data_IF_239985005569
#
_entry.id   IF_239985005569
#
_cell.length_a   1.000
_cell.length_b   1.000
_cell.length_c   1.000
_cell.angle_alpha   90.00
_cell.angle_beta   90.00
_cell.angle_gamma   90.00
#
_symmetry.space_group_name_H-M   'P 1'
#
loop_
_entity.id
_entity.type
_entity.pdbx_description
1 polymer ?
#
# COMPACT_ATOMS: atom_id res chain seq x y z
N UNK A 1 56.71 3.39 -44.55
CA UNK A 1 56.10 2.30 -44.22
C UNK A 1 54.76 2.43 -43.61
N UNK A 2 55.59 3.91 -42.21
CA UNK A 2 54.13 3.94 -41.63
C UNK A 2 53.23 4.24 -41.60
N UNK A 3 52.70 5.28 -43.13
CA UNK A 3 51.98 5.93 -43.74
C UNK A 3 50.70 5.52 -44.34
N UNK A 4 51.34 4.70 -44.95
CA UNK A 4 50.53 3.78 -45.88
C UNK A 4 49.78 2.52 -44.77
N UNK A 5 50.19 2.09 -43.12
CA UNK A 5 49.29 1.54 -42.71
C UNK A 5 48.15 2.21 -41.63
N UNK A 6 48.32 3.60 -41.09
CA UNK A 6 47.84 4.97 -40.81
C UNK A 6 46.58 4.50 -41.62
N UNK A 7 46.59 4.76 -42.86
CA UNK A 7 45.15 5.00 -43.87
C UNK A 7 44.88 3.24 -44.28
N UNK A 8 45.06 2.22 -44.32
CA UNK A 8 44.41 0.96 -43.91
C UNK A 8 43.80 1.11 -42.70
N UNK A 9 44.40 1.25 -41.28
CA UNK A 9 43.37 1.54 -40.51
C UNK A 9 42.23 2.17 -40.20
N UNK A 10 42.28 3.07 -40.39
CA UNK A 10 41.56 4.68 -40.67
C UNK A 10 40.42 4.23 -41.81
N UNK A 11 40.63 3.41 -43.27
CA UNK A 11 39.80 2.95 -43.83
C UNK A 11 39.09 1.46 -43.53
N UNK A 12 39.55 0.25 -42.79
CA UNK A 12 38.80 -0.19 -41.75
C UNK A 12 37.89 0.06 -40.76
N UNK A 13 38.13 1.62 -40.02
CA UNK A 13 37.77 1.98 -39.21
C UNK A 13 36.05 1.99 -39.68
N UNK A 14 36.38 2.93 -40.42
CA UNK A 14 34.96 3.91 -41.34
C UNK A 14 34.21 2.61 -42.18
N UNK A 15 35.24 1.77 -43.19
CA UNK A 15 34.28 0.32 -43.41
C UNK A 15 33.41 -0.37 -42.47
N UNK A 16 33.92 -0.36 -41.12
CA UNK A 16 33.04 -1.27 -39.99
C UNK A 16 32.22 -0.11 -39.47
N UNK A 17 32.05 0.89 -39.54
CA UNK A 17 31.29 2.03 -38.89
C UNK A 17 30.36 1.84 -39.73
N UNK A 18 30.30 1.83 -41.25
CA UNK A 18 29.30 1.97 -42.30
C UNK A 18 28.48 0.82 -42.06
N UNK A 19 29.26 -0.51 -41.99
CA UNK A 19 28.19 -1.66 -41.59
C UNK A 19 27.44 -1.94 -40.74
N UNK A 20 28.03 -0.86 -39.63
CA UNK A 20 27.64 -1.25 -38.22
C UNK A 20 26.02 -0.20 -38.31
N UNK A 21 25.97 1.24 -39.16
CA UNK A 21 25.47 1.75 -39.51
C UNK A 21 23.97 1.11 -40.40
N UNK A 22 24.50 0.14 -41.23
CA UNK A 22 23.70 -0.64 -42.03
C UNK A 22 22.80 -1.47 -41.76
N UNK A 23 23.37 -2.51 -40.43
CA UNK A 23 22.57 -3.30 -39.62
C UNK A 23 21.72 -2.24 -38.69
N UNK A 24 21.69 -1.35 -38.12
CA UNK A 24 20.80 -0.12 -37.14
C UNK A 24 19.88 0.03 -38.09
N UNK A 25 19.70 0.85 -39.16
CA UNK A 25 18.83 1.14 -39.78
C UNK A 25 18.23 -0.18 -40.30
N UNK A 26 18.43 -1.10 -40.89
CA UNK A 26 18.16 -2.70 -41.02
C UNK A 26 16.89 -3.43 -39.53
N UNK A 27 17.94 -2.66 -38.66
CA UNK A 27 16.72 -3.18 -37.17
C UNK A 27 15.62 -2.07 -36.98
N UNK A 28 15.82 -0.94 -37.14
CA UNK A 28 15.20 0.16 -37.01
C UNK A 28 13.77 0.09 -37.71
N UNK A 29 13.69 -0.41 -39.34
CA UNK A 29 13.25 -0.31 -40.36
C UNK A 29 12.10 -1.56 -39.75
N UNK A 30 12.55 -2.57 -39.50
CA UNK A 30 11.88 -3.75 -38.81
C UNK A 30 11.30 -3.59 -37.65
N UNK A 31 11.70 -2.48 -36.85
CA UNK A 31 11.27 -2.61 -35.23
C UNK A 31 10.57 -0.89 -35.24
N UNK A 32 10.15 -0.19 -36.13
CA UNK A 32 10.03 1.30 -36.25
C UNK A 32 9.57 2.31 -34.49
N UNK A 33 9.26 1.50 -33.72
CA UNK A 33 8.57 1.51 -32.55
C UNK A 33 9.58 0.87 -31.63
N UNK A 34 10.15 1.66 -30.59
CA UNK A 34 11.23 1.90 -29.63
C UNK A 34 10.26 1.89 -28.53
N UNK A 35 10.26 1.30 -27.32
CA UNK A 35 10.04 1.70 -25.95
C UNK A 35 10.90 1.63 -24.77
N UNK A 36 10.71 2.44 -23.60
CA UNK A 36 11.65 2.86 -22.70
C UNK A 36 11.25 0.90 -22.05
N UNK A 37 10.25 0.65 -22.11
CA UNK A 37 9.87 -0.49 -21.34
C UNK A 37 9.17 -1.60 -21.68
N UNK A 38 9.33 -2.98 -22.00
CA UNK A 38 8.43 -3.91 -22.09
C UNK A 38 7.18 -4.51 -20.99
N UNK A 39 7.59 -3.92 -19.84
CA UNK A 39 6.95 -4.21 -18.90
C UNK A 39 6.70 -3.31 -17.45
N UNK A 40 6.46 -2.09 -18.17
CA UNK A 40 6.03 -0.72 -16.86
C UNK A 40 5.36 -1.01 -15.98
N UNK A 41 5.67 -0.43 -15.06
CA UNK A 41 4.89 -0.84 -13.74
C UNK A 41 4.33 0.44 -13.50
N UNK A 42 3.01 0.41 -12.69
CA UNK A 42 2.32 1.50 -12.66
C UNK A 42 1.40 1.31 -11.11
N UNK A 43 1.41 2.14 -10.17
CA UNK A 43 0.90 2.24 -9.02
C UNK A 43 -0.21 2.67 -9.07
N UNK A 44 -1.56 1.81 -8.13
CA UNK A 44 -2.91 1.81 -8.44
C UNK A 44 -3.36 2.97 -8.28
N UNK A 45 -4.15 3.36 -8.36
CA UNK A 45 -5.22 4.91 -8.87
C UNK A 45 -4.58 6.12 -9.22
N UNK A 46 -3.21 5.52 -10.06
CA UNK A 46 -2.20 6.73 -10.22
C UNK A 46 -2.82 6.74 -12.10
N UNK A 47 -2.94 7.46 -12.66
CA UNK A 47 -2.87 8.14 -13.88
C UNK A 47 -1.77 8.11 -14.96
N UNK A 48 -2.00 6.89 -15.88
CA UNK A 48 -0.79 6.46 -16.66
C UNK A 48 -1.72 6.60 -18.40
N UNK A 49 -0.27 6.96 -19.49
CA UNK A 49 -0.88 7.31 -20.55
C UNK A 49 0.05 6.68 -20.89
N UNK A 50 -0.48 5.24 -21.85
CA UNK A 50 0.97 4.42 -22.28
C UNK A 50 1.55 4.82 -23.55
N UNK A 51 1.27 6.58 -24.19
CA UNK A 51 2.28 6.90 -25.28
C UNK A 51 3.49 7.35 -24.24
N UNK A 52 3.67 7.64 -23.49
CA UNK A 52 4.29 7.94 -22.87
C UNK A 52 6.00 6.84 -22.37
N UNK A 53 5.52 5.53 -22.96
CA UNK A 53 6.37 4.81 -22.87
C UNK A 53 6.89 4.54 -24.55
N UNK A 54 6.63 5.17 -25.31
CA UNK A 54 7.50 5.62 -26.28
C UNK A 54 8.29 6.50 -26.38
N UNK A 55 10.08 5.67 -26.26
CA UNK A 55 11.35 6.32 -26.58
C UNK A 55 11.53 6.73 -27.96
N UNK A 56 11.19 6.31 -28.75
CA UNK A 56 11.55 6.17 -30.02
C UNK A 56 10.60 6.03 -31.37
N UNK A 57 10.33 6.47 -32.70
CA UNK A 57 9.79 5.96 -33.33
C UNK A 57 10.36 6.50 -34.83
N UNK A 58 10.83 4.89 -35.61
CA UNK A 58 11.95 5.32 -36.48
C UNK A 58 11.19 5.83 -38.23
N UNK A 59 11.30 6.49 -38.51
CA UNK A 59 10.61 6.63 -39.96
C UNK A 59 9.15 7.11 -40.00
N UNK A 60 8.63 7.32 -39.20
CA UNK A 60 7.41 7.88 -39.21
C UNK A 60 7.74 8.81 -37.73
N UNK A 61 6.33 9.92 -37.53
CA UNK A 61 6.24 10.49 -36.33
C UNK A 61 5.54 9.84 -35.46
N UNK A 62 5.74 10.25 -34.12
CA UNK A 62 5.10 9.58 -32.69
C UNK A 62 3.52 9.98 -32.79
N UNK A 63 3.30 11.03 -33.99
CA UNK A 63 1.72 11.02 -34.12
C UNK A 63 1.03 9.82 -34.46
N UNK A 64 1.45 9.50 -35.29
CA UNK A 64 1.30 8.19 -36.11
C UNK A 64 1.19 6.60 -35.55
N UNK A 65 1.40 6.67 -34.43
CA UNK A 65 1.04 5.64 -33.47
C UNK A 65 0.00 5.79 -32.72
N UNK A 66 -0.91 4.46 -33.33
CA UNK A 66 -2.06 4.24 -32.59
C UNK A 66 -1.86 3.23 -31.55
N UNK A 67 -2.48 3.82 -30.33
CA UNK A 67 -2.25 3.06 -28.95
C UNK A 67 -3.92 2.88 -28.67
N UNK A 68 -3.80 1.55 -28.54
CA UNK A 68 -4.68 0.79 -27.45
C UNK A 68 -4.19 -0.36 -26.41
N UNK A 69 -5.76 -0.05 -25.74
CA UNK A 69 -4.97 -0.90 -24.32
C UNK A 69 -6.23 -0.62 -23.16
N UNK A 70 -6.86 -1.81 -22.71
CA UNK A 70 -7.44 -2.09 -21.67
C UNK A 70 -7.12 -1.50 -20.08
N UNK A 71 -5.99 -0.99 -19.87
CA UNK A 71 -5.48 -0.77 -18.63
C UNK A 71 -6.60 0.17 -17.74
N UNK A 72 -6.80 -0.23 -16.39
CA UNK A 72 -7.88 0.23 -15.25
C UNK A 72 -6.48 -0.12 -14.30
N UNK A 73 -6.32 0.93 -14.21
CA UNK A 73 -5.53 1.59 -12.87
C UNK A 73 -6.05 1.65 -11.77
N UNK A 74 -7.19 1.49 -11.97
CA UNK A 74 -7.97 1.44 -10.12
C UNK A 74 -8.14 0.06 -9.68
N UNK A 75 -7.74 -1.06 -10.84
CA UNK A 75 -7.37 -2.55 -10.20
C UNK A 75 -6.00 -2.94 -10.43
N UNK A 76 -5.49 -3.58 -9.43
CA UNK A 76 -4.03 -4.48 -9.41
C UNK A 76 -4.05 -5.49 -10.72
N UNK A 77 -3.44 -6.02 -11.62
CA UNK A 77 -3.33 -6.73 -12.93
C UNK A 77 -2.46 -6.38 -13.67
N UNK A 78 -2.27 -7.09 -14.51
CA UNK A 78 -1.21 -6.66 -15.69
C UNK A 78 -2.31 -6.91 -17.11
N UNK A 79 -1.88 -5.34 -17.25
CA UNK A 79 -3.11 -5.19 -18.49
C UNK A 79 -2.04 -5.33 -20.26
N UNK A 80 -2.78 -5.25 -21.42
CA UNK A 80 -2.04 -5.09 -22.47
C UNK A 80 -2.22 -4.03 -23.32
N UNK A 81 -0.88 -3.39 -23.34
CA UNK A 81 -0.59 -2.27 -24.44
C UNK A 81 -0.63 -2.45 -25.97
N UNK A 82 -0.73 -2.18 -27.19
CA UNK A 82 -0.78 -2.57 -27.75
C UNK A 82 -0.29 -1.03 -28.68
N UNK A 83 0.72 -1.21 -29.36
CA UNK A 83 1.46 0.43 -30.42
C UNK A 83 1.21 -0.52 -32.04
N UNK A 84 1.07 0.46 -32.47
CA UNK A 84 0.35 0.13 -34.22
C UNK A 84 0.55 1.06 -34.92
N UNK A 85 1.93 0.88 -35.92
CA UNK A 85 1.71 1.77 -36.95
C UNK A 85 1.63 1.12 -38.41
N UNK A 86 1.05 1.35 -38.90
CA UNK A 86 0.56 0.84 -40.31
C UNK A 86 0.50 -0.64 -40.13
N UNK A 87 1.20 -2.08 -40.49
CA UNK A 87 1.19 -3.00 -40.25
C UNK A 87 1.97 -3.94 -39.03
N UNK A 88 2.51 -2.68 -38.62
CA UNK A 88 3.28 -3.17 -37.20
C UNK A 88 2.48 -3.20 -36.13
N UNK A 89 2.82 -4.17 -35.51
CA UNK A 89 2.32 -4.03 -33.91
C UNK A 89 3.34 -4.64 -33.20
N UNK A 90 3.38 -3.89 -31.96
CA UNK A 90 4.41 -4.16 -30.95
C UNK A 90 3.11 -4.15 -29.51
N UNK A 91 3.45 -4.93 -28.49
CA UNK A 91 2.83 -5.17 -27.27
C UNK A 91 3.68 -4.95 -26.13
N UNK A 92 3.42 -4.52 -25.06
CA UNK A 92 3.90 -4.25 -23.81
C UNK A 92 2.84 -4.99 -22.85
N UNK A 93 3.09 -5.55 -21.50
CA UNK A 93 2.67 -5.68 -20.47
C UNK A 93 2.66 -4.53 -19.53
N UNK A 94 1.96 -3.97 -18.88
CA UNK A 94 1.47 -2.71 -17.97
C UNK A 94 0.83 -3.66 -16.57
N UNK A 95 1.92 -3.55 -15.49
CA UNK A 95 1.30 -4.32 -14.48
C UNK A 95 1.05 -3.13 -13.28
N UNK A 96 -0.01 -2.79 -12.87
CA UNK A 96 -0.37 -2.30 -12.07
C UNK A 96 -0.72 -2.40 -10.46
N UNK A 97 -0.02 -2.05 -9.70
CA UNK A 97 0.62 -2.69 -8.80
C UNK A 97 0.06 -1.68 -7.37
N UNK A 98 -0.32 -1.97 -6.28
CA UNK A 98 0.23 -1.31 -5.08
C UNK A 98 1.39 -1.53 -4.12
N UNK A 99 2.23 -0.68 -4.03
CA UNK A 99 2.94 -0.92 -3.16
C UNK A 99 3.42 0.36 -2.17
N UNK A 100 2.70 0.65 -1.77
CA UNK A 100 2.66 1.71 -1.02
C UNK A 100 1.93 1.63 0.46
N UNK A 101 2.37 1.67 1.75
CA UNK A 101 1.87 1.22 2.84
C UNK A 101 1.00 2.51 2.80
N UNK A 102 -0.04 1.79 4.23
CA UNK A 102 -0.89 2.83 4.75
C UNK A 102 -0.39 3.91 5.83
N UNK A 103 -0.81 5.08 5.18
CA UNK A 103 0.10 6.47 5.94
C UNK A 103 -1.39 6.61 7.11
N UNK A 104 -0.49 6.21 8.35
CA UNK A 104 -1.15 5.85 9.63
C UNK A 104 -0.74 7.42 10.90
N UNK A 105 -1.94 7.84 11.01
CA UNK A 105 -1.68 8.08 12.70
C UNK A 105 -2.24 7.96 13.53
N UNK A 106 -1.33 7.92 14.68
CA UNK A 106 -2.16 7.11 16.26
C UNK A 106 -2.72 8.37 16.93
N UNK A 107 -3.28 7.86 17.98
CA UNK A 107 -3.40 8.70 19.09
C UNK A 107 -3.26 8.35 20.37
N UNK A 108 -2.77 8.80 21.61
CA UNK A 108 -3.54 7.66 23.25
C UNK A 108 -4.88 7.50 23.29
N UNK A 109 -4.89 6.71 23.64
CA UNK A 109 -6.52 6.33 24.41
C UNK A 109 -6.63 6.64 25.86
N UNK A 110 -7.85 6.41 26.29
CA UNK A 110 -8.22 6.13 27.83
C UNK A 110 -9.10 5.70 27.57
N UNK A 111 -9.26 4.68 28.40
CA UNK A 111 -10.72 4.27 28.90
C UNK A 111 -11.01 3.69 30.14
N UNK A 112 -12.26 3.06 30.49
CA UNK A 112 -12.52 1.79 31.31
C UNK A 112 -12.17 0.95 31.55
N UNK A 113 -11.94 0.15 32.34
CA UNK A 113 -11.43 -1.49 32.80
C UNK A 113 -12.56 -2.47 32.00
N UNK A 114 -13.65 -2.42 31.91
CA UNK A 114 -15.08 -2.63 30.83
C UNK A 114 -14.88 -2.62 29.76
N UNK A 115 -14.28 -1.48 29.36
CA UNK A 115 -15.22 -1.22 27.95
C UNK A 115 -13.55 -2.28 26.82
N UNK A 116 -14.75 -2.80 25.71
CA UNK A 116 -13.67 -3.66 24.97
C UNK A 116 -12.74 -2.70 23.85
N UNK A 117 -11.47 -2.86 24.28
CA UNK A 117 -10.78 -1.94 23.34
C UNK A 117 -10.28 -2.28 22.21
N UNK A 118 -10.43 -1.95 20.60
CA UNK A 118 -10.32 -1.65 19.76
C UNK A 118 -9.31 -0.92 18.67
N UNK A 119 -8.42 -1.34 18.00
CA UNK A 119 -7.88 -0.78 17.45
C UNK A 119 -7.93 0.81 16.73
N UNK A 120 -8.99 0.92 16.14
CA UNK A 120 -10.00 1.84 15.47
C UNK A 120 -9.72 3.43 17.02
N UNK A 121 -9.89 3.00 18.05
CA UNK A 121 -9.70 3.85 19.10
C UNK A 121 -8.54 4.73 19.14
N UNK A 122 -7.53 3.90 18.74
CA UNK A 122 -5.62 4.42 18.69
C UNK A 122 -5.88 5.48 17.34
N UNK A 123 -6.88 5.49 16.48
CA UNK A 123 -6.27 6.14 15.03
C UNK A 123 -6.66 6.86 14.92
N UNK A 124 -6.27 8.29 14.78
CA UNK A 124 -6.20 9.36 14.39
C UNK A 124 -6.93 9.80 13.05
N UNK A 125 -5.93 9.50 12.12
CA UNK A 125 -6.22 8.76 10.07
C UNK A 125 -5.53 8.00 10.07
N UNK A 126 -5.95 7.35 8.93
CA UNK A 126 -5.58 6.51 8.13
C UNK A 126 -5.61 6.65 6.72
N UNK A 127 -5.15 6.77 5.88
CA UNK A 127 -4.78 6.88 4.43
C UNK A 127 -4.64 5.63 3.44
N UNK A 128 -5.09 5.16 2.38
CA UNK A 128 -4.38 4.65 1.40
C UNK A 128 -5.25 4.38 0.53
N UNK A 129 -4.56 3.67 -0.94
CA UNK A 129 -5.34 3.90 -2.20
C UNK A 129 -5.94 2.62 -1.95
N UNK A 130 -6.09 1.58 -1.26
CA UNK A 130 -7.06 0.72 -0.92
C UNK A 130 -7.48 0.43 0.31
N UNK A 131 -8.13 -1.00 0.44
CA UNK A 131 -8.99 -0.91 1.63
C UNK A 131 -7.99 -1.57 2.95
N UNK A 132 -8.30 -0.72 3.90
CA UNK A 132 -7.25 -0.61 4.92
C UNK A 132 -7.82 -2.08 6.26
N UNK A 133 -7.12 -2.56 6.81
CA UNK A 133 -7.58 -3.43 8.58
C UNK A 133 -6.31 -2.84 9.25
N UNK A 134 -7.33 -2.35 10.32
CA UNK A 134 -6.63 -2.32 11.59
C UNK A 134 -6.68 -3.74 12.52
N UNK A 135 -5.51 -3.78 13.20
CA UNK A 135 -5.16 -4.54 14.30
C UNK A 135 -4.14 -4.29 15.14
N UNK A 136 -3.61 -5.23 16.23
CA UNK A 136 -2.80 -4.65 17.47
C UNK A 136 -2.04 -5.99 17.36
N UNK A 137 -0.95 -5.60 17.00
CA UNK A 137 0.90 -6.03 16.89
C UNK A 137 0.42 -7.47 18.17
N UNK A 138 0.23 -7.42 19.22
CA UNK A 138 0.19 -8.42 20.24
C UNK A 138 -1.18 -8.11 21.20
N UNK A 139 -1.82 -8.87 21.83
CA UNK A 139 -2.63 -8.96 22.73
C UNK A 139 -2.33 -7.67 23.88
N UNK A 140 -3.50 -6.93 23.39
CA UNK A 140 -3.58 -5.91 24.95
C UNK A 140 -4.14 -6.71 26.56
N UNK A 141 -2.98 -6.14 27.11
CA UNK A 141 -3.38 -6.82 28.16
C UNK A 141 -3.74 -5.46 29.29
N UNK A 142 -4.72 -5.32 30.04
CA UNK A 142 -5.65 -4.49 30.76
C UNK A 142 -4.47 -3.80 31.90
N UNK A 143 -3.55 -3.36 31.83
CA UNK A 143 -2.58 -2.48 33.10
C UNK A 143 -2.85 -1.07 32.47
N UNK A 144 -2.58 -0.97 34.29
CA UNK A 144 -3.28 0.78 34.41
C UNK A 144 -2.12 2.08 32.99
N UNK A 145 -1.35 1.48 32.43
CA UNK A 145 -0.50 1.87 31.04
C UNK A 145 0.42 1.09 30.27
N UNK A 146 -0.07 1.19 29.49
CA UNK A 146 0.82 0.41 28.51
C UNK A 146 0.63 0.73 27.14
N UNK A 147 1.90 -0.12 26.32
CA UNK A 147 2.33 0.72 24.77
C UNK A 147 1.53 -0.44 23.90
N UNK A 148 0.80 0.45 23.43
CA UNK A 148 0.13 -0.74 21.76
C UNK A 148 0.49 -0.54 20.81
N UNK A 149 1.46 -1.51 19.70
CA UNK A 149 1.32 -1.46 18.45
C UNK A 149 0.08 -1.61 17.74
N UNK A 150 -0.53 -0.71 16.74
CA UNK A 150 -1.17 -0.85 16.22
C UNK A 150 -0.96 -1.31 14.76
N UNK A 151 -0.84 -1.99 14.20
CA UNK A 151 -0.72 -2.42 12.49
C UNK A 151 -2.07 -1.61 11.10
N UNK A 152 -1.64 -1.10 10.76
CA UNK A 152 -2.77 -0.41 9.38
C UNK A 152 -1.99 -1.44 8.27
N UNK A 153 -2.60 -2.22 7.89
CA UNK A 153 -2.67 -3.40 6.57
C UNK A 153 -3.68 -3.08 5.50
N UNK A 154 -2.98 -2.75 4.16
CA UNK A 154 -3.64 -2.62 3.29
C UNK A 154 -4.20 -4.04 2.67
N UNK A 155 -5.23 -4.39 1.43
CA UNK A 155 -5.82 -5.34 0.89
C UNK A 155 -4.51 -5.99 0.20
N UNK A 156 -3.29 -5.63 -0.35
CA UNK A 156 -1.99 -5.94 -1.06
C UNK A 156 -1.28 -6.45 -0.20
N UNK A 157 -1.08 -6.17 1.20
CA UNK A 157 -0.29 -6.81 1.82
C UNK A 157 1.16 -5.81 2.14
N UNK A 158 1.04 -4.46 2.31
CA UNK A 158 1.14 -3.59 2.68
C UNK A 158 1.37 -3.13 3.76
N UNK A 159 2.21 -2.66 4.71
CA UNK A 159 1.71 -2.27 6.38
C UNK A 159 2.37 -1.29 6.87
N UNK A 160 1.81 -0.76 8.28
CA UNK A 160 2.39 0.43 8.33
C UNK A 160 1.97 0.24 9.99
N UNK A 161 3.45 0.39 10.49
CA UNK A 161 3.22 -0.09 12.05
C UNK A 161 3.33 1.27 13.03
N UNK A 162 2.68 1.30 14.20
CA UNK A 162 2.76 3.17 14.93
C UNK A 162 2.72 2.48 16.32
N UNK A 163 3.65 2.82 17.23
CA UNK A 163 3.13 2.81 18.65
C UNK A 163 2.12 3.80 19.17
N UNK A 164 1.43 3.82 20.11
CA UNK A 164 0.68 4.36 21.12
C UNK A 164 0.50 4.02 22.54
N UNK A 165 -0.31 4.93 23.23
CA UNK A 165 -0.17 4.39 24.49
C UNK A 165 -1.98 4.09 24.82
N UNK A 166 -1.81 3.16 25.43
CA UNK A 166 -3.11 3.03 26.33
C UNK A 166 -2.86 3.38 27.81
N UNK A 167 -4.31 4.00 28.08
CA UNK A 167 -4.00 4.37 29.90
C UNK A 167 -5.79 3.94 30.02
N UNK A 168 -6.12 3.34 31.25
CA UNK A 168 -6.60 2.92 32.15
C UNK A 168 -7.51 3.81 33.30
N UNK A 169 -8.68 4.40 33.24
CA UNK A 169 -9.00 4.89 34.48
C UNK A 169 -9.22 4.17 36.06
N UNK A 170 -8.52 4.70 36.85
CA UNK A 170 -8.66 3.42 38.02
C UNK A 170 -9.89 4.32 38.09
N UNK A 171 -10.65 3.09 38.60
CA UNK A 171 -11.72 3.21 39.49
C UNK A 171 -11.44 3.76 40.85
N UNK A 172 -12.03 4.89 41.27
CA UNK A 172 -11.86 5.46 42.70
C UNK A 172 -12.78 5.66 43.31
N UNK A 173 -14.10 5.40 42.89
CA UNK A 173 -15.24 5.37 43.42
C UNK A 173 -15.33 4.19 44.88
N UNK A 174 -15.87 4.24 45.67
CA UNK A 174 -16.58 3.45 46.84
C UNK A 174 -17.72 2.37 46.51
N UNK A 175 -17.58 0.93 46.40
CA UNK A 175 -18.89 0.71 46.68
C UNK A 175 -20.31 1.12 47.73
N UNK A 176 -21.53 1.28 47.36
CA UNK A 176 -22.34 2.04 48.43
C UNK A 176 -22.89 0.69 48.39
N UNK A 177 -23.16 0.46 50.29
CA UNK A 177 -24.29 -0.52 50.67
C UNK A 177 -25.12 0.39 51.19
N UNK A 178 -26.59 0.18 50.60
CA UNK A 178 -27.57 0.25 51.40
C UNK A 178 -28.08 -1.26 52.34
N UNK A 179 -28.71 -0.92 53.27
CA UNK A 179 -29.32 -1.61 53.94
C UNK A 179 -30.56 -1.27 54.45
N UNK A 180 -31.62 -2.15 54.31
CA UNK A 180 -33.07 -1.48 54.99
C UNK A 180 -33.07 -1.96 56.49
N UNK A 181 -34.18 -1.31 57.09
CA UNK A 181 -34.20 -1.72 58.69
C UNK A 181 -34.76 -3.12 58.58
N UNK A 182 -34.48 -4.00 59.49
CA UNK A 182 -35.23 -5.50 59.39
C UNK A 182 -35.80 -5.76 60.72
N UNK A 183 -36.71 -6.03 61.28
CA UNK A 183 -37.70 -6.45 62.58
C UNK A 183 -37.25 -8.00 62.44
N UNK A 184 -36.98 -8.49 63.69
CA UNK A 184 -36.68 -9.75 63.95
C UNK A 184 -37.39 -10.33 65.15
N UNK A 185 -37.78 -11.24 65.13
CA UNK A 185 -38.04 -11.75 66.10
C UNK A 185 -36.80 -12.73 67.14
N UNK A 186 -37.09 -12.74 68.72
CA UNK A 186 -36.26 -12.90 69.30
C UNK A 186 -35.60 -14.50 68.87
N UNK A 187 -36.53 -15.04 68.30
CA UNK A 187 -36.54 -16.90 67.83
C UNK A 187 -35.63 -16.93 66.63
N UNK A 188 -36.07 -16.09 65.73
CA UNK A 188 -35.74 -16.00 64.07
C UNK A 188 -34.09 -16.04 64.15
N UNK A 189 -33.74 -16.65 62.79
CA UNK A 189 -32.20 -16.78 62.33
C UNK A 189 -32.14 -16.13 61.03
N UNK A 190 -32.30 -14.26 60.56
CA UNK A 190 -32.40 -13.88 59.57
C UNK A 190 -31.26 -13.91 58.84
N UNK A 191 -31.68 -14.22 57.78
CA UNK A 191 -30.51 -13.88 56.44
C UNK A 191 -30.11 -12.82 56.17
N UNK A 192 -29.28 -12.30 56.52
CA UNK A 192 -28.40 -10.93 57.10
C UNK A 192 -28.31 -10.39 55.42
N UNK A 193 -28.19 -10.89 54.33
CA UNK A 193 -27.40 -11.21 53.07
C UNK A 193 -28.59 -10.29 52.03
N UNK A 194 -29.92 -11.42 52.18
CA UNK A 194 -30.98 -10.43 51.73
C UNK A 194 -31.77 -8.90 51.86
N UNK A 195 -30.92 -8.22 52.67
CA UNK A 195 -31.37 -7.02 53.14
C UNK A 195 -30.40 -5.78 52.87
N UNK A 196 -29.03 -6.47 52.11
CA UNK A 196 -27.89 -5.83 52.15
C UNK A 196 -27.82 -5.53 50.48
N UNK A 197 -27.95 -4.59 49.86
CA UNK A 197 -27.56 -4.11 48.18
C UNK A 197 -26.14 -3.65 48.36
N UNK A 198 -25.16 -3.80 47.62
CA UNK A 198 -24.23 -3.48 47.23
C UNK A 198 -24.19 -3.31 45.61
N UNK A 199 -23.90 -1.87 45.57
CA UNK A 199 -23.91 -1.32 43.79
C UNK A 199 -22.36 -0.46 43.72
N UNK A 200 -21.94 -0.94 42.77
CA UNK A 200 -20.54 -0.13 42.61
C UNK A 200 -20.84 -0.61 40.89
N UNK A 201 -19.50 1.09 40.64
CA UNK A 201 -19.60 1.10 39.31
C UNK A 201 -19.24 -0.03 37.92
#
# INVERSE_FOLDING_TARGET
TNKKRKDTFGNGLIAFLFICMIFLMGYAFKNPILLYSTNPEVEINHEYDPKTNIQQVFYHSDSSVQVSSDIDTKRVGNYTVTYQIKDYKKTCTVSVKDTKAPKLKVKTYTTDLKEDVKPNSFVESVEDDSKVTLSFKNKVIKDEKQTVTIIAKDAYGNCTMKDTTLTLKKDTEKPVISTDPINVYTDSKPNYKSYIEVTDN
#
